data_IF_574110914295
#
_entry.id   IF_574110914295
#
_cell.length_a   1.000
_cell.length_b   1.000
_cell.length_c   1.000
_cell.angle_alpha   90.00
_cell.angle_beta   90.00
_cell.angle_gamma   90.00
#
_symmetry.space_group_name_H-M   'P 1'
#
loop_
_entity.id
_entity.type
_entity.pdbx_description
1 polymer ?
#
# COMPACT_ATOMS: atom_id res chain seq x y z
N UNK A 1 -38.37 92.69 38.00
CA UNK A 1 -39.74 93.01 38.82
C UNK A 1 -40.92 92.88 37.56
N UNK A 2 -40.86 92.21 38.00
CA UNK A 2 -42.49 91.21 37.14
C UNK A 2 -43.76 91.94 37.34
N UNK A 3 -44.04 92.87 35.54
CA UNK A 3 -45.10 93.84 35.65
C UNK A 3 -46.18 92.75 35.30
N UNK A 4 -47.27 93.02 36.22
CA UNK A 4 -48.44 91.72 36.17
C UNK A 4 -49.50 92.79 34.56
N UNK A 5 -49.40 93.62 34.54
CA UNK A 5 -50.29 94.39 33.48
C UNK A 5 -49.81 94.10 31.86
N UNK A 6 -47.96 94.11 31.94
CA UNK A 6 -47.56 93.74 30.73
C UNK A 6 -47.87 92.24 30.39
N UNK A 7 -47.53 91.50 31.39
CA UNK A 7 -47.98 90.06 31.45
C UNK A 7 -49.30 89.90 30.79
N UNK A 8 -50.23 90.22 31.51
CA UNK A 8 -51.85 90.12 31.03
C UNK A 8 -51.53 90.46 29.72
N UNK A 9 -51.37 91.77 28.84
CA UNK A 9 -51.22 92.22 27.80
C UNK A 9 -50.96 90.77 26.97
N UNK A 10 -49.21 90.41 27.34
CA UNK A 10 -48.32 89.65 26.41
C UNK A 10 -49.48 88.04 26.55
N UNK A 11 -50.10 87.48 27.48
CA UNK A 11 -50.65 86.41 27.76
C UNK A 11 -52.10 86.31 26.79
N UNK A 12 -52.59 87.96 26.65
CA UNK A 12 -53.73 88.14 25.77
C UNK A 12 -53.72 88.20 24.48
N UNK A 13 -52.32 88.55 23.83
CA UNK A 13 -51.95 88.57 22.57
C UNK A 13 -51.34 87.59 22.31
N UNK A 14 -51.25 86.45 22.99
CA UNK A 14 -50.31 84.78 22.98
C UNK A 14 -51.83 84.18 22.38
N UNK A 15 -53.12 84.30 23.34
CA UNK A 15 -54.34 83.67 23.12
C UNK A 15 -54.94 84.15 21.47
N UNK A 16 -55.14 84.98 21.51
CA UNK A 16 -55.57 85.88 19.74
C UNK A 16 -54.48 85.58 19.00
N UNK A 17 -53.37 85.22 18.86
CA UNK A 17 -52.29 84.39 18.05
C UNK A 17 -52.51 83.20 17.72
N UNK A 18 -52.78 82.25 18.98
CA UNK A 18 -53.33 80.60 18.55
C UNK A 18 -54.52 81.02 17.97
N UNK A 19 -55.67 81.46 18.25
CA UNK A 19 -56.86 81.52 18.17
C UNK A 19 -56.90 81.79 16.27
N UNK A 20 -55.97 82.88 15.71
CA UNK A 20 -55.58 83.38 14.46
C UNK A 20 -54.77 81.93 13.77
N UNK A 21 -54.77 80.72 14.22
CA UNK A 21 -53.47 79.69 13.94
C UNK A 21 -52.22 80.31 13.58
N UNK A 22 -51.47 81.77 14.28
CA UNK A 22 -50.33 82.04 14.04
C UNK A 22 -49.39 81.43 14.77
N UNK A 23 -48.70 80.20 14.60
CA UNK A 23 -48.03 79.50 15.45
C UNK A 23 -46.76 80.11 15.82
N UNK A 24 -46.01 80.90 14.49
CA UNK A 24 -45.16 81.63 14.36
C UNK A 24 -45.16 82.64 15.79
N UNK A 25 -46.24 83.70 15.58
CA UNK A 25 -46.32 84.72 16.25
C UNK A 25 -46.74 84.12 17.79
N UNK A 26 -47.47 83.13 17.91
CA UNK A 26 -47.22 82.52 19.16
C UNK A 26 -45.97 82.34 20.01
N UNK A 27 -45.22 81.72 19.29
CA UNK A 27 -44.23 80.99 19.82
C UNK A 27 -42.75 82.32 20.23
N UNK A 28 -43.01 83.40 19.39
CA UNK A 28 -42.52 84.60 19.69
C UNK A 28 -42.86 85.48 21.01
N UNK A 29 -44.27 85.51 21.18
CA UNK A 29 -44.92 85.93 22.18
C UNK A 29 -44.86 84.89 23.67
N UNK A 30 -44.56 83.97 23.45
CA UNK A 30 -44.41 82.62 24.48
C UNK A 30 -43.01 83.23 24.83
N UNK A 31 -42.16 83.35 24.02
CA UNK A 31 -40.13 83.48 24.54
C UNK A 31 -40.48 84.40 25.38
N UNK A 32 -40.94 85.68 24.90
CA UNK A 32 -41.20 86.65 25.75
C UNK A 32 -41.81 86.77 26.90
N UNK A 33 -42.31 86.17 27.41
CA UNK A 33 -43.41 86.10 28.50
C UNK A 33 -42.55 84.91 29.10
N UNK A 34 -41.75 84.01 29.01
CA UNK A 34 -40.71 83.00 29.30
C UNK A 34 -39.34 84.13 30.02
N UNK A 35 -38.57 84.73 29.10
CA UNK A 35 -37.23 85.78 29.51
C UNK A 35 -37.80 87.19 30.22
N UNK A 36 -38.86 86.74 30.68
CA UNK A 36 -40.02 87.88 31.50
C UNK A 36 -39.68 87.80 33.04
N UNK A 37 -39.36 85.87 33.37
CA UNK A 37 -39.75 85.43 34.47
C UNK A 37 -41.01 85.31 35.57
N UNK A 38 -42.37 85.23 34.20
CA UNK A 38 -43.36 85.41 34.87
C UNK A 38 -43.93 83.15 35.14
N UNK A 39 -44.73 83.23 35.98
CA UNK A 39 -45.40 82.44 35.33
C UNK A 39 -46.16 82.11 34.91
N UNK A 40 -46.18 81.01 34.07
CA UNK A 40 -46.44 80.33 32.59
C UNK A 40 -48.27 80.50 33.11
N UNK A 41 -49.18 80.61 32.34
CA UNK A 41 -50.70 80.16 32.53
C UNK A 41 -50.77 78.71 32.02
N UNK A 42 -51.96 78.08 31.96
CA UNK A 42 -51.92 76.28 32.24
C UNK A 42 -52.10 76.22 30.37
N UNK A 43 -52.45 77.11 29.81
CA UNK A 43 -52.55 77.48 28.26
C UNK A 43 -51.12 77.65 27.92
N UNK A 44 -50.27 78.51 28.58
CA UNK A 44 -48.82 78.80 27.78
C UNK A 44 -47.72 77.38 27.95
N UNK A 45 -48.26 77.00 29.11
CA UNK A 45 -47.16 75.74 29.70
C UNK A 45 -47.85 74.75 28.80
N UNK A 46 -49.24 74.62 28.31
CA UNK A 46 -49.49 73.07 27.31
C UNK A 46 -49.09 73.48 25.87
N UNK A 47 -49.24 74.84 25.54
CA UNK A 47 -48.53 75.06 24.35
C UNK A 47 -46.68 74.75 24.41
N UNK A 48 -46.27 75.58 25.36
CA UNK A 48 -44.95 74.88 25.84
C UNK A 48 -44.36 73.83 25.69
N UNK A 49 -45.41 72.62 26.00
CA UNK A 49 -45.15 71.09 26.13
C UNK A 49 -45.32 70.70 25.01
N UNK A 50 -46.09 70.98 24.23
CA UNK A 50 -46.68 70.80 22.63
C UNK A 50 -45.52 71.00 21.64
N UNK A 51 -44.18 72.17 22.11
CA UNK A 51 -43.68 72.84 21.34
C UNK A 51 -42.51 71.68 21.68
N UNK A 52 -42.30 71.54 22.84
CA UNK A 52 -40.94 70.42 23.34
C UNK A 52 -40.80 69.10 22.97
N UNK A 53 -42.35 68.89 23.06
CA UNK A 53 -43.07 67.33 22.47
C UNK A 53 -42.85 66.94 20.83
N UNK A 54 -43.37 68.12 20.28
CA UNK A 54 -42.63 68.91 18.75
C UNK A 54 -41.05 68.39 18.46
N UNK A 55 -40.86 69.22 19.11
CA UNK A 55 -39.00 69.12 19.32
C UNK A 55 -38.64 67.74 19.27
N UNK A 56 -38.77 67.20 20.38
CA UNK A 56 -38.55 65.84 20.67
C UNK A 56 -38.67 64.69 19.71
N UNK A 57 -40.38 65.03 19.09
CA UNK A 57 -40.61 63.91 17.93
C UNK A 57 -39.72 64.12 16.70
N UNK A 58 -39.25 65.73 16.55
CA UNK A 58 -38.70 65.66 14.97
C UNK A 58 -37.38 64.99 15.17
N UNK A 59 -36.64 65.08 16.78
CA UNK A 59 -34.80 64.59 16.93
C UNK A 59 -35.06 63.23 17.04
N UNK A 60 -36.25 62.53 17.81
CA UNK A 60 -36.62 61.06 17.40
C UNK A 60 -36.89 60.39 16.16
N UNK A 61 -37.71 61.87 15.24
CA UNK A 61 -37.79 60.98 13.85
C UNK A 61 -36.00 60.96 13.52
N UNK A 62 -35.48 61.95 13.18
CA UNK A 62 -33.96 61.79 12.70
C UNK A 62 -33.05 61.06 13.29
N UNK A 63 -33.36 60.40 14.46
CA UNK A 63 -32.43 59.16 15.13
C UNK A 63 -33.31 58.17 14.40
N UNK A 64 -34.19 58.00 14.18
CA UNK A 64 -34.79 56.80 13.72
C UNK A 64 -34.65 56.64 12.20
N UNK A 65 -34.87 57.48 11.02
CA UNK A 65 -34.07 57.49 10.25
C UNK A 65 -32.95 57.37 9.75
N UNK A 66 -31.80 57.77 11.04
CA UNK A 66 -30.47 57.69 10.84
C UNK A 66 -29.73 56.07 11.03
N UNK A 67 -31.08 55.72 12.12
CA UNK A 67 -30.69 54.06 12.61
C UNK A 67 -31.51 53.37 11.71
N UNK A 68 -32.34 53.40 10.70
CA UNK A 68 -33.03 52.75 9.94
C UNK A 68 -31.64 52.73 8.57
N UNK A 69 -31.12 53.83 8.15
CA UNK A 69 -30.24 54.22 7.55
C UNK A 69 -28.63 52.86 7.63
N UNK A 70 -28.62 53.26 8.61
CA UNK A 70 -27.19 52.32 8.90
C UNK A 70 -27.44 50.64 9.46
N UNK A 71 -28.44 50.47 9.89
CA UNK A 71 -28.92 48.92 9.77
C UNK A 71 -28.57 48.48 8.24
N UNK A 72 -29.75 49.59 7.76
CA UNK A 72 -29.83 48.87 6.02
C UNK A 72 -28.23 48.90 5.21
N UNK A 73 -27.48 49.41 5.92
CA UNK A 73 -26.41 49.52 5.07
C UNK A 73 -25.32 48.24 5.78
N UNK A 74 -25.43 48.24 7.25
CA UNK A 74 -24.89 46.89 8.23
C UNK A 74 -25.11 45.51 7.84
N UNK A 75 -26.51 45.74 6.79
CA UNK A 75 -27.36 44.04 6.31
C UNK A 75 -26.67 44.47 4.98
N UNK A 76 -26.39 45.33 4.28
CA UNK A 76 -25.67 44.93 2.61
C UNK A 76 -24.41 44.58 3.02
N UNK A 77 -23.89 45.22 3.64
CA UNK A 77 -22.21 45.00 4.07
C UNK A 77 -22.09 43.47 4.84
N UNK A 78 -22.72 43.16 5.49
CA UNK A 78 -22.83 41.37 5.69
C UNK A 78 -23.14 40.71 4.63
N UNK A 79 -24.19 41.11 3.49
CA UNK A 79 -24.36 40.06 2.57
C UNK A 79 -23.36 40.08 1.79
N UNK A 80 -22.70 41.13 1.19
CA UNK A 80 -21.38 41.15 0.44
C UNK A 80 -20.50 40.27 0.70
N UNK A 81 -19.85 40.36 2.48
CA UNK A 81 -19.26 39.93 2.86
C UNK A 81 -19.38 38.09 3.18
N UNK A 82 -20.68 37.92 3.10
CA UNK A 82 -21.23 36.11 2.91
C UNK A 82 -21.01 35.72 2.05
N UNK A 83 -21.17 36.76 0.90
CA UNK A 83 -21.06 36.25 -0.49
C UNK A 83 -19.77 36.02 -1.14
N UNK A 84 -18.68 36.74 -0.37
CA UNK A 84 -17.17 36.76 -0.88
C UNK A 84 -16.80 35.33 -0.24
N UNK A 85 -17.39 34.85 0.77
CA UNK A 85 -16.71 33.40 2.01
C UNK A 85 -17.32 33.03 1.06
N UNK A 86 -18.75 32.88 0.71
CA UNK A 86 -19.40 31.50 0.06
C UNK A 86 -18.48 31.29 -1.54
N UNK A 87 -17.99 32.36 -2.27
CA UNK A 87 -17.75 31.93 -3.33
C UNK A 87 -15.85 31.48 -3.29
N UNK A 88 -15.69 31.81 -1.74
CA UNK A 88 -13.69 31.37 -1.63
C UNK A 88 -14.55 29.99 -1.33
N UNK A 89 -15.46 30.02 -0.55
CA UNK A 89 -15.90 28.16 -0.15
C UNK A 89 -16.30 27.04 -1.33
N UNK A 90 -16.96 27.54 -2.88
CA UNK A 90 -16.84 26.84 -3.22
C UNK A 90 -15.96 26.83 -4.37
N UNK A 91 -15.33 27.95 -4.60
CA UNK A 91 -13.56 27.77 -5.36
C UNK A 91 -13.25 26.78 -4.86
N UNK A 92 -12.94 26.72 -3.51
CA UNK A 92 -11.61 26.04 -2.87
C UNK A 92 -12.69 24.05 -2.52
N UNK A 93 -13.86 24.12 -2.57
CA UNK A 93 -14.51 22.99 -2.98
C UNK A 93 -14.35 22.42 -4.35
N UNK A 94 -14.57 23.22 -5.05
CA UNK A 94 -14.18 22.75 -6.55
C UNK A 94 -12.43 22.13 -6.70
N UNK A 95 -12.06 23.16 -6.03
CA UNK A 95 -10.14 22.46 -6.31
C UNK A 95 -10.34 21.01 -5.50
N UNK A 96 -10.59 21.03 -4.71
CA UNK A 96 -10.48 19.58 -3.64
C UNK A 96 -11.30 18.61 -4.58
N UNK A 97 -12.26 18.64 -5.55
CA UNK A 97 -13.17 17.86 -6.01
C UNK A 97 -11.79 17.27 -7.28
N UNK A 98 -11.86 18.51 -7.78
CA UNK A 98 -10.70 18.49 -9.05
C UNK A 98 -9.01 17.34 -8.75
N UNK A 99 -9.08 17.71 -7.85
CA UNK A 99 -7.59 17.34 -6.56
C UNK A 99 -8.20 15.46 -6.30
N UNK A 100 -9.48 15.29 -5.85
CA UNK A 100 -9.61 13.79 -5.53
C UNK A 100 -9.59 13.00 -6.91
N UNK A 101 -10.10 13.71 -7.84
CA UNK A 101 -10.69 12.82 -9.11
C UNK A 101 -9.48 12.79 -10.11
N UNK A 102 -8.44 13.62 -9.67
CA UNK A 102 -6.73 13.11 -10.32
C UNK A 102 -6.20 12.22 -9.57
N UNK A 103 -6.61 11.91 -8.14
CA UNK A 103 -5.76 10.92 -7.17
C UNK A 103 -6.66 9.62 -7.26
N UNK A 104 -8.18 9.69 -7.96
CA UNK A 104 -8.72 8.41 -8.08
C UNK A 104 -8.15 7.58 -9.61
N UNK A 105 -8.00 9.20 -10.25
CA UNK A 105 -7.17 8.83 -11.68
C UNK A 105 -5.79 7.59 -11.57
N UNK A 106 -4.88 8.68 -10.53
CA UNK A 106 -3.57 7.59 -9.94
C UNK A 106 -3.64 6.50 -9.86
N UNK A 107 -4.57 5.93 -9.08
CA UNK A 107 -5.03 4.95 -7.94
C UNK A 107 -5.20 3.61 -9.51
N UNK A 108 -6.35 4.34 -10.03
CA UNK A 108 -7.09 3.34 -11.41
C UNK A 108 -5.43 2.64 -11.85
N UNK A 109 -4.27 3.78 -12.47
CA UNK A 109 -3.37 3.31 -13.03
C UNK A 109 -2.64 2.67 -12.73
N UNK A 110 -2.48 2.73 -11.52
CA UNK A 110 -1.45 1.69 -10.31
C UNK A 110 -2.23 0.47 -10.13
N UNK A 111 -3.60 0.64 -9.97
CA UNK A 111 -4.18 -0.92 -9.67
C UNK A 111 -3.48 -1.57 -11.60
N UNK A 112 -4.37 -0.95 -12.10
CA UNK A 112 -3.59 -1.52 -13.40
C UNK A 112 -2.11 -2.25 -13.51
N UNK A 113 -1.06 -1.55 -13.48
CA UNK A 113 0.15 -1.50 -13.16
C UNK A 113 0.41 -2.81 -12.34
N UNK A 114 -0.07 -2.88 -11.07
CA UNK A 114 -0.17 -3.87 -10.05
C UNK A 114 -0.39 -5.10 -10.79
N UNK A 115 -2.05 -5.18 -11.38
CA UNK A 115 -2.34 -6.59 -11.90
C UNK A 115 -1.58 -6.81 -13.21
N UNK A 116 -1.26 -6.31 -13.63
CA UNK A 116 -0.26 -6.50 -14.89
C UNK A 116 1.11 -7.60 -14.17
N UNK A 117 1.92 -6.83 -13.49
CA UNK A 117 3.02 -7.27 -12.67
C UNK A 117 2.85 -8.61 -11.54
N UNK A 118 1.86 -8.28 -11.08
CA UNK A 118 1.59 -9.84 -9.96
C UNK A 118 0.05 -10.13 -9.95
N UNK A 119 0.43 -11.83 -9.43
CA UNK A 119 -0.67 -12.19 -9.74
C UNK A 119 -1.79 -12.07 -8.35
N UNK A 120 -2.97 -11.94 -8.34
CA UNK A 120 -3.82 -11.65 -7.56
C UNK A 120 -4.21 -12.65 -6.91
N UNK A 121 -3.75 -12.49 -5.60
CA UNK A 121 -4.19 -13.81 -4.46
C UNK A 121 -6.12 -13.68 -4.52
N UNK A 122 -6.66 -15.01 -5.23
CA UNK A 122 -7.69 -15.70 -4.63
C UNK A 122 -7.80 -16.28 -3.02
N UNK A 123 -9.06 -15.91 -2.86
CA UNK A 123 -8.98 -16.42 -1.21
C UNK A 123 -9.73 -17.72 -1.54
N UNK A 124 -10.33 -18.36 -2.34
CA UNK A 124 -10.51 -19.90 -2.11
C UNK A 124 -9.38 -20.73 -2.41
N UNK A 125 -7.96 -19.78 -3.12
CA UNK A 125 -7.33 -20.96 -3.15
C UNK A 125 -6.69 -20.93 -2.22
N UNK A 126 -6.59 -19.34 -1.36
CA UNK A 126 -5.67 -19.22 -0.20
C UNK A 126 -6.45 -20.23 1.17
N UNK A 127 -7.68 -20.40 1.07
CA UNK A 127 -8.47 -21.06 2.27
C UNK A 127 -7.88 -23.06 1.54
N UNK A 128 -8.04 -22.97 0.78
CA UNK A 128 -7.79 -24.28 0.16
C UNK A 128 -6.32 -25.02 0.42
N UNK A 129 -5.57 -24.07 0.02
CA UNK A 129 -4.11 -24.83 0.52
C UNK A 129 -4.21 -24.68 2.11
N UNK A 130 -4.50 -23.32 2.95
CA UNK A 130 -4.51 -23.72 4.44
C UNK A 130 -5.21 -24.80 5.18
N UNK A 131 -6.14 -25.14 4.08
CA UNK A 131 -6.88 -26.54 5.12
C UNK A 131 -6.23 -27.70 4.60
N UNK A 132 -5.33 -28.16 3.41
CA UNK A 132 -5.11 -29.22 2.63
C UNK A 132 -3.76 -29.06 3.73
N UNK A 133 -3.03 -28.01 3.50
CA UNK A 133 -1.67 -28.54 4.42
C UNK A 133 -1.73 -28.28 6.06
N UNK A 134 -3.00 -27.95 6.27
CA UNK A 134 -3.40 -27.75 7.89
C UNK A 134 -2.20 -26.75 8.59
N UNK A 135 -2.37 -25.46 8.02
CA UNK A 135 -1.27 -24.06 8.02
C UNK A 135 -1.86 -23.95 9.54
N UNK A 136 -1.62 -23.58 10.42
CA UNK A 136 -1.26 -23.10 12.28
C UNK A 136 -0.26 -21.96 12.23
N UNK A 137 -0.52 -20.54 12.34
CA UNK A 137 0.56 -19.65 13.27
C UNK A 137 0.12 -20.11 14.59
N UNK A 138 1.66 -20.04 15.07
CA UNK A 138 1.63 -20.38 16.54
C UNK A 138 1.94 -19.09 16.76
N UNK A 139 2.91 -18.54 16.37
CA UNK A 139 3.38 -17.03 16.54
C UNK A 139 3.66 -16.15 15.25
N UNK A 140 3.93 -14.93 15.26
CA UNK A 140 4.15 -14.06 14.54
C UNK A 140 5.39 -14.59 13.15
N UNK A 141 6.54 -15.54 14.15
CA UNK A 141 7.28 -16.10 13.37
C UNK A 141 7.29 -17.63 13.13
N UNK A 142 6.60 -17.62 13.38
CA UNK A 142 6.22 -19.20 13.54
C UNK A 142 4.90 -20.19 12.70
N UNK A 143 5.09 -20.29 11.67
CA UNK A 143 3.80 -21.08 10.58
C UNK A 143 4.11 -22.95 10.98
N UNK A 144 3.41 -23.61 11.27
CA UNK A 144 3.15 -24.74 11.53
C UNK A 144 2.62 -25.67 10.18
N UNK A 145 2.85 -26.41 9.76
CA UNK A 145 2.46 -26.82 8.62
C UNK A 145 2.15 -28.70 9.21
N UNK A 146 1.04 -29.40 9.20
CA UNK A 146 0.67 -30.65 9.80
C UNK A 146 -0.01 -31.80 8.65
N UNK A 147 -0.65 -30.97 7.47
CA UNK A 147 -1.11 -31.61 6.18
C UNK A 147 -0.28 -31.51 4.70
N UNK A 148 0.03 -32.40 4.09
CA UNK A 148 0.40 -32.25 2.41
C UNK A 148 -0.48 -32.38 1.30
N UNK A 149 -0.53 -31.76 0.37
CA UNK A 149 -1.30 -31.53 -0.72
C UNK A 149 -0.87 -33.51 -1.41
N UNK A 150 -1.75 -33.87 -0.83
CA UNK A 150 -1.75 -35.66 -1.34
C UNK A 150 -1.94 -35.89 -3.08
N UNK A 151 -2.61 -35.28 -3.13
CA UNK A 151 -3.29 -35.32 -5.04
C UNK A 151 -1.67 -34.71 -5.51
N UNK A 152 -1.43 -33.75 -5.21
CA UNK A 152 -0.46 -33.09 -6.14
C UNK A 152 0.94 -33.84 -5.61
N UNK A 153 1.18 -34.07 -4.52
CA UNK A 153 2.71 -34.47 -4.34
C UNK A 153 2.76 -35.86 -4.39
N UNK A 154 1.73 -37.03 -4.49
CA UNK A 154 1.42 -38.19 -4.78
C UNK A 154 2.04 -38.78 -6.35
N UNK A 155 1.72 -37.85 -6.88
CA UNK A 155 1.78 -37.96 -8.98
C UNK A 155 3.84 -37.75 -8.55
N UNK A 156 4.23 -37.01 -8.17
CA UNK A 156 5.21 -36.60 -8.14
C UNK A 156 6.42 -38.12 -7.14
N UNK A 157 5.98 -38.19 -6.20
CA UNK A 157 6.89 -39.53 -5.53
C UNK A 157 6.69 -40.45 -6.93
N UNK A 158 5.64 -40.86 -6.95
CA UNK A 158 5.75 -42.05 -7.81
C UNK A 158 6.35 -41.72 -9.15
N UNK A 159 6.33 -40.81 -9.12
CA UNK A 159 7.69 -40.72 -10.93
C UNK A 159 8.74 -40.68 -10.23
N UNK A 160 9.09 -39.92 -9.12
CA UNK A 160 10.68 -40.19 -8.24
C UNK A 160 11.17 -41.58 -8.48
N UNK A 161 10.16 -42.42 -8.01
CA UNK A 161 10.32 -43.67 -7.59
C UNK A 161 10.96 -44.46 -8.96
N UNK A 162 9.72 -43.55 -10.16
CA UNK A 162 9.79 -45.09 -11.40
C UNK A 162 11.40 -44.32 -11.69
N UNK A 163 11.90 -43.11 -12.07
CA UNK A 163 12.30 -42.37 -12.31
C UNK A 163 14.19 -43.02 -12.04
N UNK A 164 14.02 -43.48 -10.47
CA UNK A 164 15.29 -43.65 -9.37
C UNK A 164 15.36 -44.92 -9.55
N UNK A 165 14.17 -46.04 -10.14
CA UNK A 165 14.58 -47.08 -9.96
C UNK A 165 15.10 -47.52 -11.22
N UNK A 166 14.51 -46.80 -12.83
CA UNK A 166 15.11 -46.81 -14.10
C UNK A 166 16.84 -47.05 -14.33
N UNK A 167 16.99 -45.29 -13.23
CA UNK A 167 18.79 -45.52 -13.01
C UNK A 167 19.67 -46.62 -12.65
N UNK A 168 18.92 -46.84 -11.27
CA UNK A 168 19.47 -47.89 -10.57
C UNK A 168 19.64 -49.60 -11.52
N UNK A 169 18.85 -49.24 -12.14
CA UNK A 169 18.36 -50.71 -12.97
C UNK A 169 19.82 -50.42 -14.43
N UNK A 170 19.84 -49.13 -14.56
CA UNK A 170 20.84 -49.07 -15.68
C UNK A 170 22.45 -48.98 -15.12
N UNK A 171 22.67 -48.75 -13.85
CA UNK A 171 24.19 -48.57 -13.31
C UNK A 171 24.96 -50.10 -13.54
N UNK A 172 26.30 -49.70 -14.05
CA UNK A 172 26.92 -51.05 -13.85
C UNK A 172 28.22 -50.43 -13.65
N UNK A 173 28.66 -51.52 -12.72
CA UNK A 173 28.43 -52.79 -12.84
C UNK A 173 27.37 -52.92 -11.22
N UNK A 174 26.14 -53.67 -11.65
CA UNK A 174 25.10 -54.02 -10.83
C UNK A 174 25.63 -54.19 -9.09
N UNK A 175 26.99 -55.23 -9.26
CA UNK A 175 27.36 -55.94 -8.22
C UNK A 175 27.97 -54.35 -7.12
N UNK A 176 28.12 -53.82 -7.69
CA UNK A 176 28.87 -52.61 -6.37
C UNK A 176 27.45 -51.42 -6.26
N UNK A 177 26.49 -51.62 -7.28
CA UNK A 177 25.16 -50.75 -6.79
C UNK A 177 25.16 -50.35 -5.47
N UNK A 178 24.79 -51.43 -4.43
CA UNK A 178 25.00 -51.18 -3.41
C UNK A 178 26.34 -49.92 -2.50
N UNK A 179 27.24 -50.66 -2.52
CA UNK A 179 28.59 -49.79 -1.81
C UNK A 179 28.19 -48.31 -2.54
N UNK A 180 27.86 -48.02 -3.90
CA UNK A 180 27.82 -46.27 -4.05
C UNK A 180 26.99 -45.99 -4.13
N UNK A 181 25.76 -46.67 -3.35
CA UNK A 181 25.01 -45.79 -2.91
C UNK A 181 25.32 -45.25 -1.47
N UNK A 182 25.93 -46.45 -0.39
CA UNK A 182 26.31 -46.05 0.77
C UNK A 182 27.20 -45.13 0.78
N UNK A 183 28.24 -45.06 -0.25
CA UNK A 183 29.17 -44.04 -0.20
C UNK A 183 28.93 -42.59 -0.98
N UNK A 184 27.64 -42.71 -1.44
CA UNK A 184 27.01 -41.38 -2.22
C UNK A 184 26.15 -40.77 -1.01
N UNK A 185 25.74 -42.05 -0.01
CA UNK A 185 24.73 -41.58 1.23
C UNK A 185 25.30 -40.97 2.26
N UNK A 186 26.74 -41.69 2.88
CA UNK A 186 27.40 -41.38 3.54
C UNK A 186 28.12 -39.67 3.16
N UNK A 187 28.28 -39.36 2.27
CA UNK A 187 29.15 -37.90 1.54
C UNK A 187 27.94 -37.09 1.51
N UNK A 188 26.80 -37.44 1.15
CA UNK A 188 25.66 -36.37 0.60
C UNK A 188 25.02 -36.04 2.47
N UNK A 189 25.32 -36.87 2.99
CA UNK A 189 24.17 -36.77 4.03
C UNK A 189 25.75 -35.65 5.35
N UNK A 190 26.60 -35.22 4.73
CA UNK A 190 27.18 -33.97 5.21
C UNK A 190 26.92 -33.08 5.33
N UNK A 191 25.89 -32.46 4.43
CA UNK A 191 25.12 -31.43 4.22
C UNK A 191 24.17 -30.86 5.85
N UNK A 192 23.42 -32.16 6.25
CA UNK A 192 23.31 -32.25 7.79
C UNK A 192 24.01 -31.81 8.68
N UNK A 193 24.97 -31.70 8.32
CA UNK A 193 26.52 -31.14 9.64
C UNK A 193 26.63 -30.03 9.21
N UNK A 194 26.32 -29.20 7.94
CA UNK A 194 26.94 -27.70 7.99
C UNK A 194 27.96 -27.88 6.96
N UNK A 195 28.33 -29.33 5.94
CA UNK A 195 29.50 -29.79 5.70
C UNK A 195 29.23 -30.08 3.99
N UNK A 196 30.54 -29.27 3.06
CA UNK A 196 30.06 -29.82 1.79
C UNK A 196 30.54 -30.95 1.62
N UNK A 197 29.95 -32.12 1.04
CA UNK A 197 29.75 -33.35 0.29
C UNK A 197 31.35 -32.82 -0.75
N UNK A 198 31.77 -34.09 -1.03
CA UNK A 198 32.88 -33.92 -2.06
C UNK A 198 32.49 -34.22 -3.39
N UNK A 199 31.06 -34.69 -3.68
CA UNK A 199 30.70 -35.43 -4.98
C UNK A 199 31.45 -36.16 -5.64
N UNK A 200 31.94 -37.65 -5.34
CA UNK A 200 32.83 -38.18 -5.51
C UNK A 200 32.14 -39.56 -6.50
N UNK A 201 30.72 -39.42 -5.83
CA UNK A 201 30.07 -40.80 -6.85
C UNK A 201 28.94 -40.03 -7.86
N UNK A 202 29.53 -40.97 -8.60
CA UNK A 202 28.11 -40.90 -9.91
C UNK A 202 26.54 -40.84 -9.50
N UNK A 203 26.57 -41.65 -8.26
CA UNK A 203 24.92 -41.75 -7.86
C UNK A 203 24.80 -40.31 -6.91
N UNK A 204 25.00 -39.80 -6.88
CA UNK A 204 25.29 -38.74 -5.14
C UNK A 204 23.79 -37.26 -5.93
N UNK A 205 23.71 -37.81 -7.11
CA UNK A 205 22.37 -36.86 -7.47
C UNK A 205 21.00 -37.82 -7.11
N UNK A 206 21.17 -38.95 -7.08
CA UNK A 206 20.08 -40.11 -7.11
C UNK A 206 19.77 -40.19 -5.73
N UNK A 207 20.84 -40.34 -4.78
CA UNK A 207 20.61 -40.18 -3.20
C UNK A 207 20.40 -38.75 -2.97
N UNK A 208 20.67 -38.20 -3.35
CA UNK A 208 20.26 -36.45 -3.44
C UNK A 208 18.54 -36.33 -3.76
N UNK A 209 17.80 -36.97 -4.13
CA UNK A 209 16.69 -37.31 -4.80
C UNK A 209 16.02 -37.94 -3.62
N UNK A 210 16.52 -38.99 -3.02
CA UNK A 210 16.25 -39.71 -1.95
C UNK A 210 16.02 -39.29 -0.64
N UNK A 211 16.84 -38.49 -0.40
CA UNK A 211 17.19 -37.48 0.90
C UNK A 211 16.49 -36.17 1.32
N UNK A 212 16.83 -35.24 0.23
CA UNK A 212 16.37 -33.94 0.41
C UNK A 212 15.38 -33.54 -1.07
N UNK A 213 15.12 -34.38 -2.11
CA UNK A 213 14.47 -33.73 -2.88
C UNK A 213 13.15 -33.05 -3.00
N UNK A 214 12.53 -34.00 -1.89
CA UNK A 214 10.82 -34.11 -1.79
C UNK A 214 10.72 -33.00 -0.99
N UNK A 215 11.14 -33.34 0.29
CA UNK A 215 11.62 -32.49 1.38
C UNK A 215 11.45 -30.92 1.45
N UNK A 216 12.42 -30.31 0.24
CA UNK A 216 12.88 -29.19 -0.34
C UNK A 216 11.68 -28.63 -1.03
N UNK A 217 11.21 -29.52 -1.94
CA UNK A 217 9.77 -29.11 -3.38
C UNK A 217 8.80 -28.91 -2.28
N UNK A 218 8.20 -29.90 -1.25
CA UNK A 218 7.24 -29.38 -0.15
C UNK A 218 7.33 -27.48 0.50
N UNK A 219 8.25 -27.43 0.99
CA UNK A 219 8.90 -26.70 1.58
C UNK A 219 8.94 -24.94 0.82
N UNK A 220 9.72 -25.56 -0.85
CA UNK A 220 9.27 -24.49 -1.35
C UNK A 220 7.96 -24.19 -2.23
N UNK A 221 7.40 -25.27 -2.09
CA UNK A 221 5.67 -24.96 -2.58
C UNK A 221 4.93 -24.31 -1.52
N UNK A 222 5.25 -24.49 -0.07
CA UNK A 222 4.72 -23.77 0.73
C UNK A 222 5.09 -22.11 0.95
N UNK A 223 6.27 -21.83 0.43
CA UNK A 223 6.97 -20.71 0.33
C UNK A 223 6.73 -19.91 -1.05
N UNK A 224 6.39 -20.19 -1.94
CA UNK A 224 5.78 -19.52 -3.06
C UNK A 224 4.37 -19.64 -2.48
N UNK A 225 3.78 -20.25 -1.86
CA UNK A 225 2.20 -19.91 -1.63
C UNK A 225 2.32 -18.83 -0.74
N UNK A 226 2.97 -18.34 0.14
CA UNK A 226 2.87 -17.59 0.86
C UNK A 226 3.23 -15.89 0.70
N UNK A 227 4.36 -16.21 -0.75
CA UNK A 227 4.56 -14.85 -1.48
C UNK A 227 3.47 -14.63 -2.09
N UNK A 228 2.81 -15.61 -2.93
CA UNK A 228 1.68 -15.59 -3.39
C UNK A 228 0.21 -15.04 -2.24
N UNK A 229 0.21 -15.27 -1.46
CA UNK A 229 -0.44 -14.93 -0.79
C UNK A 229 -0.72 -13.04 0.30
N UNK A 230 0.66 -13.14 -0.45
CA UNK A 230 1.59 -11.80 0.09
C UNK A 230 0.95 -10.95 -1.06
N UNK A 231 0.25 -11.13 -2.30
CA UNK A 231 0.19 -10.46 -3.21
C UNK A 231 1.49 -10.22 -3.72
N UNK A 232 2.80 -10.57 -3.54
CA UNK A 232 3.99 -10.37 -4.16
C UNK A 232 4.56 -11.23 -5.14
N UNK A 233 3.94 -12.56 -5.99
CA UNK A 233 4.15 -13.34 -6.86
C UNK A 233 4.12 -12.92 -8.06
N UNK A 234 5.37 -12.78 -8.45
CA UNK A 234 4.97 -12.16 -10.32
C UNK A 234 4.42 -12.79 -11.28
N UNK A 235 3.50 -12.12 -12.43
CA UNK A 235 2.82 -12.94 -13.54
C UNK A 235 4.47 -12.96 -14.42
N UNK A 236 5.36 -12.86 -14.20
CA UNK A 236 6.46 -13.21 -14.94
C UNK A 236 8.07 -13.24 -14.02
N UNK A 237 8.25 -14.42 -13.91
CA UNK A 237 9.59 -14.60 -12.83
C UNK A 237 10.46 -15.03 -13.46
N UNK A 238 11.40 -14.32 -12.81
CA UNK A 238 12.92 -14.48 -13.35
C UNK A 238 13.62 -14.47 -12.14
N UNK A 239 13.94 -15.91 -11.67
CA UNK A 239 14.37 -16.52 -10.83
C UNK A 239 15.78 -16.93 -10.92
N UNK A 240 16.77 -16.93 -9.92
CA UNK A 240 17.88 -17.02 -9.45
C UNK A 240 18.41 -17.77 -8.47
N UNK A 241 18.20 -19.03 -8.30
CA UNK A 241 18.48 -20.09 -7.31
C UNK A 241 20.04 -20.72 -6.90
N UNK A 242 20.40 -20.08 -6.07
CA UNK A 242 21.63 -20.29 -5.32
C UNK A 242 21.95 -21.63 -4.55
N UNK A 243 22.67 -22.70 -5.06
CA UNK A 243 22.71 -24.02 -4.05
C UNK A 243 21.75 -24.78 -4.65
N UNK A 244 21.17 -24.67 -5.86
CA UNK A 244 19.81 -25.43 -6.03
C UNK A 244 19.84 -26.70 -6.04
N UNK A 245 20.63 -27.32 -6.20
CA UNK A 245 20.64 -28.70 -6.45
C UNK A 245 20.12 -29.62 -7.29
N UNK A 246 18.83 -30.03 -7.46
CA UNK A 246 18.47 -30.69 -8.45
C UNK A 246 16.98 -29.59 -8.75
N UNK A 247 16.91 -28.59 -8.12
CA UNK A 247 16.47 -27.68 -8.49
C UNK A 247 15.01 -27.28 -7.96
N UNK A 248 14.72 -27.87 -6.70
CA UNK A 248 13.50 -27.98 -5.72
C UNK A 248 12.55 -26.69 -5.70
N UNK A 249 13.06 -25.55 -6.27
CA UNK A 249 12.61 -24.28 -5.75
C UNK A 249 11.64 -24.08 -6.99
N UNK A 250 12.38 -24.65 -8.13
CA UNK A 250 11.23 -23.90 -9.36
C UNK A 250 10.27 -25.22 -9.44
N UNK A 251 10.33 -26.79 -9.05
CA UNK A 251 9.42 -27.65 -8.95
C UNK A 251 8.25 -27.21 -7.87
N UNK A 252 9.07 -26.73 -6.69
CA UNK A 252 7.63 -26.36 -6.05
C UNK A 252 6.66 -25.31 -6.46
N UNK A 253 7.30 -24.36 -6.81
CA UNK A 253 6.88 -22.85 -7.91
C UNK A 253 6.24 -23.59 -8.80
N UNK A 254 6.34 -24.66 -9.54
CA UNK A 254 5.47 -25.32 -10.68
C UNK A 254 4.36 -25.91 -10.14
N UNK A 255 4.58 -26.68 -9.35
CA UNK A 255 3.41 -27.68 -8.31
C UNK A 255 2.24 -26.58 -7.75
N UNK A 256 2.88 -25.27 -7.27
CA UNK A 256 2.16 -23.96 -6.52
C UNK A 256 1.21 -23.60 -7.83
N UNK A 257 1.73 -23.43 -8.84
CA UNK A 257 1.20 -22.34 -10.07
C UNK A 257 0.13 -24.00 -10.79
N UNK A 258 0.29 -24.55 -11.00
CA UNK A 258 -0.35 -25.93 -11.42
C UNK A 258 -1.70 -25.84 -10.50
N UNK A 259 -1.42 -26.20 -9.03
CA UNK A 259 -2.67 -26.20 -8.18
C UNK A 259 -2.99 -24.64 -7.97
N UNK A 260 -2.65 -23.56 -8.78
CA UNK A 260 -3.56 -22.19 -8.59
C UNK A 260 -4.48 -22.27 -10.20
N UNK A 261 -4.07 -22.88 -11.06
CA UNK A 261 -4.87 -22.66 -12.26
C UNK A 261 -6.48 -23.46 -12.45
N UNK A 262 -6.51 -24.24 -10.87
CA UNK A 262 -7.43 -25.16 -10.80
C UNK A 262 -8.54 -23.99 -10.09
N UNK A 263 -8.53 -23.13 -9.56
CA UNK A 263 -9.22 -21.54 -9.08
C UNK A 263 -9.17 -20.52 -9.41
N UNK A 264 -7.89 -20.06 -10.25
CA UNK A 264 -8.17 -18.83 -11.16
C UNK A 264 -7.40 -18.77 -12.33
N UNK A 265 -7.63 -18.31 -13.24
CA UNK A 265 -7.11 -18.47 -14.68
C UNK A 265 -6.00 -17.60 -14.67
N UNK A 266 -4.59 -17.82 -14.55
CA UNK A 266 -3.45 -17.71 -14.64
C UNK A 266 -3.27 -16.83 -15.94
N UNK A 267 -2.85 -15.73 -15.78
CA UNK A 267 -2.01 -15.02 -16.71
C UNK A 267 -1.05 -16.00 -17.76
N UNK A 268 -0.71 -16.40 -18.79
CA UNK A 268 0.74 -17.30 -19.41
C UNK A 268 1.96 -16.35 -18.63
N UNK A 269 2.55 -17.23 -17.80
CA UNK A 269 3.24 -17.27 -16.91
C UNK A 269 4.77 -17.52 -17.01
N UNK A 270 5.31 -16.51 -17.57
CA UNK A 270 6.84 -16.72 -17.83
C UNK A 270 7.90 -17.25 -17.09
N UNK A 271 8.59 -18.11 -16.99
CA UNK A 271 9.88 -18.27 -15.44
C UNK A 271 11.27 -18.98 -16.44
N UNK A 272 11.65 -17.69 -16.38
CA UNK A 272 13.28 -17.71 -16.24
C UNK A 272 13.81 -17.90 -15.15
N UNK A 273 14.10 -19.21 -15.08
CA UNK A 273 14.89 -19.92 -13.98
C UNK A 273 16.96 -20.22 -14.55
N UNK A 274 16.94 -19.56 -13.19
CA UNK A 274 18.59 -19.95 -12.85
C UNK A 274 19.15 -19.86 -12.86
N UNK A 275 19.87 -20.91 -12.31
CA UNK A 275 20.77 -21.92 -11.09
C UNK A 275 22.00 -21.76 -11.27
N UNK A 276 22.37 -21.69 -9.97
CA UNK A 276 24.10 -21.23 -9.59
C UNK A 276 24.03 -22.88 -8.11
N UNK A 277 24.90 -23.40 -8.88
CA UNK A 277 24.49 -25.51 -8.10
C UNK A 277 26.21 -25.38 -8.32
N UNK A 278 27.31 -25.77 -7.46
CA UNK A 278 28.49 -26.77 -7.40
C UNK A 278 28.49 -27.69 -8.07
N UNK A 279 27.92 -28.48 -8.04
CA UNK A 279 27.76 -29.70 -8.51
C UNK A 279 26.62 -30.30 -10.13
N UNK A 280 27.45 -30.18 -10.83
CA UNK A 280 26.41 -29.93 -12.36
C UNK A 280 26.07 -31.50 -12.48
N UNK A 281 25.89 -32.45 -12.12
CA UNK A 281 25.11 -33.53 -12.15
C UNK A 281 24.10 -33.33 -11.39
N UNK A 282 23.61 -32.49 -10.33
CA UNK A 282 22.57 -32.32 -10.10
C UNK A 282 21.89 -31.48 -10.55
N UNK A 283 22.19 -30.45 -11.17
CA UNK A 283 21.76 -29.64 -12.19
C UNK A 283 20.97 -30.81 -13.52
N UNK A 284 21.94 -31.21 -14.27
CA UNK A 284 21.41 -32.51 -15.19
C UNK A 284 20.29 -33.33 -14.77
N UNK A 285 20.54 -33.95 -13.74
CA UNK A 285 19.21 -34.61 -13.35
C UNK A 285 18.30 -34.02 -12.97
N UNK A 286 18.15 -33.12 -12.02
CA UNK A 286 17.22 -32.34 -11.91
C UNK A 286 16.40 -31.93 -13.07
N UNK A 287 16.89 -31.69 -13.92
CA UNK A 287 16.56 -31.21 -15.55
C UNK A 287 15.70 -32.39 -16.58
N UNK A 288 16.59 -33.42 -16.19
CA UNK A 288 16.39 -34.96 -16.84
C UNK A 288 14.75 -35.39 -16.22
N UNK A 289 14.87 -35.44 -15.03
CA UNK A 289 13.39 -35.62 -14.37
C UNK A 289 12.75 -34.64 -14.87
N UNK A 290 12.45 -33.66 -14.94
CA UNK A 290 11.82 -32.59 -15.54
C UNK A 290 10.98 -33.03 -17.14
N UNK A 291 12.19 -32.66 -17.78
CA UNK A 291 11.77 -33.52 -19.28
C UNK A 291 10.94 -34.53 -19.32
N UNK A 292 11.20 -35.47 -18.56
CA UNK A 292 10.85 -36.85 -18.72
C UNK A 292 9.25 -36.84 -17.88
N UNK A 293 9.09 -36.21 -16.79
CA UNK A 293 8.19 -36.52 -15.83
C UNK A 293 7.14 -35.36 -15.66
N UNK A 294 7.96 -33.90 -15.62
CA UNK A 294 7.06 -32.19 -15.49
C UNK A 294 6.45 -31.71 -16.51
N UNK A 295 7.61 -31.82 -17.70
CA UNK A 295 7.02 -30.91 -18.84
C UNK A 295 6.43 -31.62 -19.87
N UNK A 296 5.76 -33.14 -19.74
CA UNK A 296 4.70 -33.54 -20.27
C UNK A 296 3.51 -32.99 -19.33
N UNK A 297 3.68 -32.63 -18.73
CA UNK A 297 2.62 -32.67 -17.70
C UNK A 297 1.65 -30.72 -17.70
N UNK A 298 3.10 -29.89 -17.89
CA UNK A 298 2.79 -28.66 -18.17
C UNK A 298 1.58 -28.15 -18.92
N UNK A 299 1.22 -27.12 -18.39
CA UNK A 299 -0.30 -26.50 -18.83
C UNK A 299 0.39 -25.41 -20.32
N UNK A 300 -0.49 -25.08 -21.24
CA UNK A 300 -0.40 -23.75 -22.05
C UNK A 300 0.16 -22.83 -21.37
N UNK A 301 -0.38 -22.37 -20.30
CA UNK A 301 -0.29 -21.38 -19.48
C UNK A 301 0.92 -21.03 -18.47
N UNK A 302 1.92 -22.05 -18.35
CA UNK A 302 3.18 -22.26 -17.74
C UNK A 302 4.09 -22.35 -18.38
N UNK A 303 5.60 -21.25 -18.68
CA UNK A 303 6.72 -21.96 -19.81
C UNK A 303 8.02 -21.31 -18.75
N UNK A 304 8.75 -22.67 -19.24
CA UNK A 304 9.83 -22.84 -18.02
C UNK A 304 11.06 -22.53 -18.80
N UNK A 305 12.02 -21.38 -19.00
CA UNK A 305 13.45 -21.63 -19.51
C UNK A 305 14.29 -21.55 -18.61
N UNK A 306 15.43 -22.54 -18.92
CA UNK A 306 16.49 -23.12 -17.64
C UNK A 306 17.88 -22.65 -18.42
N UNK A 307 18.32 -21.58 -17.44
CA UNK A 307 20.09 -21.43 -17.31
C UNK A 307 20.94 -22.04 -16.22
N UNK A 308 21.76 -23.19 -16.73
CA UNK A 308 22.70 -23.47 -15.42
C UNK A 308 23.47 -23.27 -15.52
N UNK A 309 24.12 -22.18 -14.03
CA UNK A 309 25.68 -22.72 -13.77
C UNK A 309 26.35 -22.98 -12.80
N UNK A 310 27.26 -23.98 -13.26
CA UNK A 310 28.18 -24.89 -12.57
C UNK A 310 29.48 -24.30 -12.12
N UNK A 311 29.09 -23.65 -10.74
CA UNK A 311 30.34 -23.14 -9.96
C UNK A 311 30.16 -22.92 -8.84
N UNK A 312 31.53 -23.30 -7.90
CA UNK A 312 31.75 -23.28 -6.47
C UNK A 312 31.48 -21.56 -6.19
N UNK A 313 30.13 -21.42 -4.60
CA UNK A 313 30.06 -20.30 -4.69
C UNK A 313 31.29 -19.40 -4.16
N UNK A 314 31.89 -19.92 -2.98
CA UNK A 314 33.06 -19.27 -2.76
C UNK A 314 34.49 -18.80 -3.95
N UNK A 315 34.46 -19.53 -4.95
CA UNK A 315 35.32 -19.48 -6.11
C UNK A 315 34.51 -18.64 -7.04
N UNK A 316 33.21 -18.29 -7.22
CA UNK A 316 32.70 -17.32 -7.88
C UNK A 316 32.54 -16.36 -7.70
N UNK A 317 32.55 -15.75 -5.82
CA UNK A 317 33.08 -14.77 -5.53
C UNK A 317 33.91 -13.96 -5.66
N UNK A 318 35.00 -15.14 -5.76
CA UNK A 318 36.50 -14.33 -5.60
C UNK A 318 37.18 -13.69 -6.57
N UNK A 319 37.04 -13.28 -7.96
CA UNK A 319 36.76 -12.55 -8.98
C UNK A 319 38.55 -13.39 -9.33
N UNK A 320 38.69 -14.53 -8.93
CA UNK A 320 40.34 -15.08 -9.07
C UNK A 320 39.80 -15.78 -11.11
N UNK A 321 38.32 -16.18 -11.45
CA UNK A 321 37.94 -16.72 -13.09
C UNK A 321 37.45 -16.06 -13.72
N UNK A 322 37.33 -14.65 -13.76
CA UNK A 322 36.75 -13.97 -14.93
C UNK A 322 35.13 -14.70 -15.27
N UNK A 323 34.81 -15.17 -14.93
CA UNK A 323 33.65 -15.65 -15.36
C UNK A 323 32.04 -16.04 -14.42
N UNK A 324 32.27 -14.83 -14.74
CA UNK A 324 30.95 -14.04 -13.76
C UNK A 324 30.09 -14.36 -15.16
N UNK A 325 29.08 -15.40 -14.66
CA UNK A 325 28.21 -15.33 -15.97
C UNK A 325 26.62 -15.15 -15.61
N UNK A 326 26.40 -14.72 -14.27
CA UNK A 326 25.17 -13.75 -13.69
C UNK A 326 24.55 -12.53 -14.46
N UNK A 327 23.17 -12.98 -15.02
CA UNK A 327 22.48 -11.39 -15.64
C UNK A 327 22.99 -10.68 -14.63
N UNK A 328 23.41 -9.26 -15.18
CA UNK A 328 23.15 -7.99 -14.22
C UNK A 328 21.96 -7.50 -13.98
N UNK A 329 21.62 -7.00 -12.72
CA UNK A 329 19.97 -6.63 -13.00
C UNK A 329 18.88 -7.41 -13.71
N UNK A 330 18.47 -8.78 -13.55
CA UNK A 330 17.58 -9.19 -13.98
C UNK A 330 16.55 -10.17 -13.39
N UNK A 331 17.18 -10.71 -12.19
CA UNK A 331 16.14 -11.61 -11.24
C UNK A 331 15.25 -10.56 -10.27
N UNK A 332 14.10 -10.80 -10.34
CA UNK A 332 12.87 -10.22 -9.91
C UNK A 332 12.90 -11.29 -8.17
N UNK A 333 13.65 -12.77 -7.78
CA UNK A 333 13.56 -13.41 -6.95
C UNK A 333 14.97 -14.18 -7.05
N UNK A 334 15.99 -14.34 -5.52
CA UNK A 334 17.04 -14.86 -5.77
C UNK A 334 16.69 -15.76 -4.17
N UNK A 335 16.57 -17.17 -4.85
CA UNK A 335 16.40 -17.76 -3.57
C UNK A 335 17.68 -18.72 -3.13
N UNK A 336 18.51 -19.00 -1.74
CA UNK A 336 19.27 -19.56 -1.27
C UNK A 336 19.30 -20.42 -0.74
N UNK A 337 19.59 -21.79 -0.82
CA UNK A 337 19.36 -22.92 -0.74
C UNK A 337 20.59 -23.73 0.55
N UNK A 338 20.62 -24.25 1.37
CA UNK A 338 22.02 -24.91 1.94
C UNK A 338 23.33 -24.47 1.83
N UNK A 339 23.51 -22.93 2.02
CA UNK A 339 24.46 -21.91 2.35
C UNK A 339 24.57 -21.35 3.87
N UNK A 340 24.22 -22.78 5.13
CA UNK A 340 24.02 -22.89 6.26
C UNK A 340 25.54 -23.68 6.61
N UNK A 341 26.96 -22.92 6.42
CA UNK A 341 28.14 -23.52 6.86
C UNK A 341 28.39 -23.78 8.52
N UNK A 342 29.19 -25.06 9.22
CA UNK A 342 29.27 -24.99 10.02
C UNK A 342 30.83 -24.97 10.47
N UNK A 343 31.61 -24.07 9.70
CA UNK A 343 32.69 -23.40 9.55
C UNK A 343 32.17 -21.69 10.12
N UNK A 344 33.07 -21.43 11.00
CA UNK A 344 32.67 -19.89 11.23
C UNK A 344 33.28 -19.06 9.99
N UNK A 345 34.68 -19.64 9.49
CA UNK A 345 34.79 -18.88 8.49
C UNK A 345 34.07 -18.94 7.36
N UNK A 346 33.71 -20.17 6.54
CA UNK A 346 32.94 -20.08 5.48
C UNK A 346 31.41 -19.48 5.88
N UNK A 347 30.97 -19.69 6.82
CA UNK A 347 30.08 -18.78 6.93
C UNK A 347 29.96 -17.63 6.66
N UNK A 348 31.18 -16.61 7.50
CA UNK A 348 31.31 -15.32 7.45
C UNK A 348 31.41 -14.85 5.83
N UNK A 349 32.36 -15.74 5.52
CA UNK A 349 32.69 -15.68 3.60
C UNK A 349 31.43 -15.84 3.33
N UNK A 350 30.97 -17.06 2.63
CA UNK A 350 29.39 -17.28 1.82
C UNK A 350 28.61 -15.56 2.43
N UNK A 351 28.07 -15.52 4.07
CA UNK A 351 27.82 -14.02 4.29
C UNK A 351 28.23 -13.14 3.25
N UNK A 352 29.05 -12.89 3.20
CA UNK A 352 30.16 -11.66 2.19
C UNK A 352 29.87 -12.06 1.07
N UNK A 353 29.72 -13.04 0.11
CA UNK A 353 29.39 -13.00 -1.62
C UNK A 353 28.16 -13.00 -1.44
N UNK A 354 27.51 -13.36 -0.79
CA UNK A 354 25.57 -13.83 -1.04
C UNK A 354 24.70 -12.09 -0.24
N UNK A 355 24.93 -11.98 0.76
CA UNK A 355 24.35 -10.46 1.62
C UNK A 355 25.05 -9.19 1.21
N UNK A 356 26.57 -9.05 1.64
CA UNK A 356 27.04 -7.87 1.52
C UNK A 356 28.06 -7.31 0.39
N UNK A 357 28.03 -8.10 -0.34
CA UNK A 357 29.03 -7.24 -1.57
C UNK A 357 28.28 -7.64 -3.22
N UNK A 358 27.55 -8.69 -3.68
CA UNK A 358 27.61 -8.67 -4.84
C UNK A 358 26.93 -9.40 -5.54
N UNK A 359 26.23 -11.09 -5.45
CA UNK A 359 25.02 -11.25 -6.00
C UNK A 359 24.04 -10.63 -5.80
N UNK A 360 23.02 -10.50 -4.88
CA UNK A 360 22.23 -9.77 -4.25
C UNK A 360 22.19 -8.12 -4.84
N UNK A 361 23.16 -7.34 -4.92
CA UNK A 361 23.54 -5.87 -5.25
C UNK A 361 23.27 -6.03 -6.57
N UNK A 362 23.79 -6.80 -7.48
CA UNK A 362 23.86 -6.93 -8.82
C UNK A 362 23.02 -7.68 -9.30
N UNK A 363 22.47 -8.52 -8.99
CA UNK A 363 21.70 -9.39 -9.78
C UNK A 363 20.70 -8.91 -9.91
N UNK A 364 19.72 -8.41 -8.78
CA UNK A 364 18.35 -8.30 -8.16
C UNK A 364 18.47 -6.93 -9.09
N UNK A 365 17.29 -7.18 -10.02
CA UNK A 365 16.63 -6.24 -10.53
C UNK A 365 16.17 -4.84 -9.75
N UNK A 366 16.10 -3.82 -10.03
CA UNK A 366 16.29 -2.26 -9.00
C UNK A 366 15.11 -2.48 -9.54
N UNK A 367 14.18 -2.28 -8.45
CA UNK A 367 12.87 -2.59 -8.84
C UNK A 367 11.85 -3.04 -7.74
N UNK A 368 12.27 -3.88 -6.83
CA UNK A 368 11.87 -4.15 -5.36
C UNK A 368 12.48 -3.71 -4.50
N UNK A 369 12.30 -2.43 -3.63
CA UNK A 369 12.24 -1.50 -2.57
C UNK A 369 11.59 -0.98 -2.28
#
# INVERSE_FOLDING_TARGET
MINPLANWWRSYQFRAALKQGNQHLAKQKLQKIQSSGARLSLLEQLFKDKLQSEAFLYDARKIIKNLRISRQQSTVDLEVELGAKRDDVEQSLGSKQQEIASLQKEIEKLSYQREAQFITPSQELIDAINSQFQLNAIDENLLQCTGIDEQTFYELESNLVTYLESEFERYTPQSSLYSSISAAYDDINLLTKGKDPQYNSPLTPHVYFMLYFLESVYSAYIGWFLVYQSGLLPTRMELLDIAAGSGSVLYGLFYFLRTATNFTPLPQNLICYCSLEQEPWLQYHGREFWQQYVEPTTTATINSYFRFNAADLFIYGSNIDGSRNLPNKFFDFITISHCFFADQGQRQESHQILFFSWIFCQSMAVGFK
#
